data_IF_076029602242
#
_entry.id   IF_076029602242
#
_cell.length_a   1.000
_cell.length_b   1.000
_cell.length_c   1.000
_cell.angle_alpha   90.00
_cell.angle_beta   90.00
_cell.angle_gamma   90.00
#
_symmetry.space_group_name_H-M   'P 1'
#
loop_
_entity.id
_entity.type
_entity.pdbx_description
1 polymer ?
#
# COMPACT_ATOMS: atom_id res chain seq x y z
N UNK A 1 12.12 6.35 -39.31
CA UNK A 1 13.15 7.68 -39.35
C UNK A 1 13.06 8.45 -37.75
N UNK A 2 13.94 8.18 -36.97
CA UNK A 2 14.42 8.57 -35.65
C UNK A 2 14.63 9.75 -35.29
N UNK A 3 13.88 10.63 -34.59
CA UNK A 3 14.54 11.79 -34.21
C UNK A 3 14.87 11.28 -32.68
N UNK A 4 16.69 11.91 -32.71
CA UNK A 4 17.27 12.41 -32.00
C UNK A 4 17.67 13.47 -31.03
N UNK A 5 16.81 14.26 -29.92
CA UNK A 5 16.32 15.34 -29.74
C UNK A 5 18.40 15.19 -28.98
N UNK A 6 19.26 16.16 -29.78
CA UNK A 6 20.52 16.82 -29.40
C UNK A 6 20.70 18.02 -28.30
N UNK A 7 20.50 18.00 -26.84
CA UNK A 7 20.52 19.12 -26.08
C UNK A 7 21.85 19.75 -26.16
N UNK A 8 22.29 21.11 -25.99
CA UNK A 8 23.26 21.80 -26.01
C UNK A 8 23.54 21.56 -24.63
N UNK A 9 24.69 21.64 -24.72
CA UNK A 9 26.01 21.19 -23.37
C UNK A 9 25.39 22.16 -22.21
N UNK A 10 25.57 23.24 -22.40
CA UNK A 10 24.74 24.81 -21.47
C UNK A 10 23.79 24.28 -20.47
N UNK A 11 22.47 23.71 -21.60
CA UNK A 11 20.95 22.91 -21.10
C UNK A 11 21.66 21.72 -19.95
N UNK A 12 22.34 21.14 -20.40
CA UNK A 12 22.38 19.94 -19.47
C UNK A 12 23.22 20.42 -17.90
N UNK A 13 24.18 21.34 -18.35
CA UNK A 13 25.10 21.92 -16.83
C UNK A 13 24.07 23.24 -16.72
N UNK A 14 23.13 24.13 -17.10
CA UNK A 14 22.71 24.76 -16.38
C UNK A 14 21.49 23.51 -15.45
N UNK A 15 20.68 22.59 -15.98
CA UNK A 15 19.94 21.72 -15.11
C UNK A 15 20.71 21.28 -13.95
N UNK A 16 22.27 20.99 -14.49
CA UNK A 16 22.90 19.96 -13.26
C UNK A 16 23.30 21.17 -12.14
N UNK A 17 23.41 22.38 -12.46
CA UNK A 17 24.04 23.49 -11.63
C UNK A 17 22.65 23.81 -10.76
N UNK A 18 21.55 23.76 -11.51
CA UNK A 18 20.09 24.31 -10.82
C UNK A 18 19.87 22.70 -10.08
N UNK A 19 19.93 21.45 -10.21
CA UNK A 19 19.67 20.79 -9.09
C UNK A 19 20.89 20.19 -8.08
N UNK A 20 22.04 20.97 -8.33
CA UNK A 20 22.77 21.20 -7.30
C UNK A 20 22.63 21.81 -5.58
N UNK A 21 22.29 23.26 -6.74
CA UNK A 21 21.63 24.58 -6.04
C UNK A 21 20.37 24.00 -4.68
N UNK A 22 19.60 23.05 -5.56
CA UNK A 22 18.43 22.77 -4.44
C UNK A 22 18.67 22.22 -3.53
N UNK A 23 19.75 20.54 -3.92
CA UNK A 23 20.57 19.85 -3.05
C UNK A 23 21.16 20.65 -1.44
N UNK A 24 21.83 21.53 -2.03
CA UNK A 24 22.58 22.66 -0.70
C UNK A 24 21.61 23.20 0.28
N UNK A 25 20.50 23.41 -0.24
CA UNK A 25 19.80 24.52 0.46
C UNK A 25 19.35 23.41 1.40
N UNK A 26 19.08 21.91 0.89
CA UNK A 26 18.34 21.28 1.94
C UNK A 26 19.40 20.01 3.42
N UNK A 27 18.89 20.20 4.59
CA UNK A 27 19.45 19.91 5.88
C UNK A 27 20.40 18.62 4.98
N UNK A 28 21.91 18.29 5.04
CA UNK A 28 22.72 17.31 4.43
C UNK A 28 22.24 15.94 5.24
N UNK A 29 21.74 16.45 6.51
CA UNK A 29 21.42 14.87 6.91
C UNK A 29 20.14 14.06 5.98
N UNK A 30 19.30 14.87 5.33
CA UNK A 30 18.02 14.37 4.31
C UNK A 30 19.09 13.25 3.57
N UNK A 31 20.63 13.31 3.21
CA UNK A 31 21.07 12.57 1.92
C UNK A 31 22.49 11.79 2.87
N UNK A 32 22.43 11.78 4.17
CA UNK A 32 23.27 10.55 4.44
C UNK A 32 22.88 9.08 3.85
N UNK A 33 23.72 8.49 3.54
CA UNK A 33 23.53 7.23 3.33
C UNK A 33 23.68 5.91 4.68
N UNK A 34 22.41 5.22 4.58
CA UNK A 34 21.78 4.82 5.45
C UNK A 34 22.51 3.86 5.47
N UNK A 35 23.04 2.67 6.88
CA UNK A 35 24.35 2.31 7.16
C UNK A 35 23.91 0.50 6.78
N UNK A 36 24.48 -0.51 6.33
CA UNK A 36 24.37 -1.25 6.33
C UNK A 36 23.24 -2.14 7.69
N UNK A 37 22.95 -1.68 8.70
CA UNK A 37 22.29 -1.81 10.03
C UNK A 37 21.03 -1.35 9.94
N UNK A 38 20.55 -0.26 9.03
CA UNK A 38 19.51 -0.20 9.01
C UNK A 38 18.76 -0.47 7.82
N UNK A 39 19.64 -0.91 6.95
CA UNK A 39 19.41 -1.32 5.70
C UNK A 39 18.61 -3.08 5.74
N UNK A 40 19.51 -3.62 6.42
CA UNK A 40 18.93 -5.16 6.86
C UNK A 40 17.88 -5.12 8.02
N UNK A 41 17.55 -4.05 8.60
CA UNK A 41 16.34 -3.31 9.44
C UNK A 41 14.76 -2.98 9.15
N UNK A 42 15.55 -2.40 7.59
CA UNK A 42 14.34 -1.99 6.77
C UNK A 42 13.73 -3.33 5.81
N UNK A 43 14.85 -4.02 5.44
CA UNK A 43 15.18 -5.48 4.76
C UNK A 43 13.75 -6.25 5.61
N UNK A 44 14.26 -6.45 6.52
CA UNK A 44 13.95 -7.44 7.82
C UNK A 44 12.77 -7.28 8.23
N UNK A 45 12.22 -5.87 8.40
CA UNK A 45 10.71 -5.27 8.84
C UNK A 45 9.60 -6.21 7.64
N UNK A 46 10.16 -5.76 6.72
CA UNK A 46 8.75 -6.61 5.73
C UNK A 46 8.66 -8.35 5.46
N UNK A 47 10.22 -9.07 5.42
CA UNK A 47 10.17 -10.31 6.15
C UNK A 47 9.36 -10.77 7.19
N UNK A 48 9.90 -9.98 8.24
CA UNK A 48 9.63 -10.62 9.51
C UNK A 48 8.05 -10.31 9.99
N UNK A 49 7.00 -9.73 8.86
CA UNK A 49 6.07 -9.69 9.26
C UNK A 49 5.12 -10.16 7.97
N UNK A 50 5.70 -11.57 7.50
CA UNK A 50 4.65 -12.20 7.05
C UNK A 50 3.49 -13.08 7.93
N UNK A 51 2.52 -13.53 7.82
CA UNK A 51 1.65 -13.70 8.27
C UNK A 51 1.14 -15.10 7.42
N UNK A 52 0.13 -15.51 8.95
CA UNK A 52 -0.51 -16.91 8.34
C UNK A 52 -1.67 -16.52 7.32
N UNK A 53 -2.13 -15.88 6.60
CA UNK A 53 -3.12 -15.40 5.63
C UNK A 53 -2.51 -14.36 4.70
N UNK A 54 -1.36 -13.93 5.05
CA UNK A 54 -0.85 -12.56 3.95
C UNK A 54 0.30 -12.19 4.51
N UNK A 55 -0.13 -10.76 4.07
CA UNK A 55 1.45 -9.87 4.29
C UNK A 55 0.67 -8.49 5.26
N UNK A 56 1.66 -7.87 6.12
CA UNK A 56 1.48 -6.86 6.86
C UNK A 56 2.06 -5.45 6.21
N UNK A 57 0.91 -4.99 5.24
CA UNK A 57 1.03 -3.70 4.50
C UNK A 57 1.32 -2.37 5.33
N UNK A 58 2.27 -2.75 6.92
CA UNK A 58 2.49 -1.45 7.31
C UNK A 58 3.62 -0.67 7.13
N UNK A 59 4.12 0.55 6.88
CA UNK A 59 5.52 1.42 6.85
C UNK A 59 6.14 0.62 7.73
N UNK A 60 7.60 0.95 7.35
CA UNK A 60 8.83 1.08 8.19
C UNK A 60 8.74 1.82 9.44
N UNK A 61 9.15 1.49 10.50
CA UNK A 61 9.16 2.25 11.78
C UNK A 61 7.88 2.86 12.58
N UNK A 62 6.59 2.10 11.87
CA UNK A 62 5.50 2.58 12.59
C UNK A 62 5.18 1.06 13.40
N UNK A 63 4.74 0.98 14.56
CA UNK A 63 4.23 -0.11 15.49
C UNK A 63 2.63 -0.10 14.95
N UNK A 64 1.96 -1.13 15.76
CA UNK A 64 0.60 -1.91 15.67
C UNK A 64 0.12 -2.15 16.84
N UNK A 65 -0.80 -1.39 17.54
CA UNK A 65 -1.51 -2.31 18.65
C UNK A 65 -2.47 -3.67 18.44
N UNK A 66 -1.68 -4.03 17.53
CA UNK A 66 -1.72 -5.85 17.80
C UNK A 66 -0.25 -6.08 17.05
N UNK A 67 0.16 -6.65 17.71
CA UNK A 67 1.74 -7.25 18.07
C UNK A 67 2.14 -8.64 16.56
N UNK A 68 1.08 -8.89 16.79
CA UNK A 68 0.97 -9.78 14.84
C UNK A 68 -0.45 -9.36 14.26
N UNK A 69 -0.59 -8.83 13.29
CA UNK A 69 -1.76 -8.75 12.31
C UNK A 69 -2.66 -9.74 12.44
N UNK A 70 -3.70 -9.83 13.31
CA UNK A 70 -5.02 -10.44 13.38
C UNK A 70 -5.62 -10.18 11.97
N UNK A 71 -6.79 -11.32 11.89
CA UNK A 71 -7.62 -10.98 11.06
C UNK A 71 -8.34 -9.54 10.80
N UNK A 72 -8.54 -9.20 11.85
CA UNK A 72 -9.37 -7.67 12.74
C UNK A 72 -8.38 -6.57 11.54
N UNK A 73 -6.89 -6.38 11.55
CA UNK A 73 -6.48 -5.53 11.31
C UNK A 73 -6.23 -4.99 9.48
N UNK A 74 -6.68 -3.65 9.30
CA UNK A 74 -6.79 -3.14 8.08
C UNK A 74 -5.64 -3.28 7.46
N UNK A 75 -4.31 -2.90 7.84
CA UNK A 75 -2.85 -2.92 6.96
C UNK A 75 -2.90 -4.83 7.03
N UNK A 76 -3.61 -5.84 7.45
CA UNK A 76 -3.73 -7.28 6.72
C UNK A 76 -4.24 -6.84 4.91
N UNK A 77 -2.92 -7.47 4.13
CA UNK A 77 -3.31 -7.65 3.12
C UNK A 77 -3.21 -9.22 2.97
N UNK A 78 -4.61 -9.67 2.78
CA UNK A 78 -4.73 -11.18 2.68
C UNK A 78 -4.09 -11.92 1.33
N UNK A 79 -3.18 -12.65 1.10
CA UNK A 79 -3.01 -13.50 -0.37
C UNK A 79 -3.72 -14.39 -0.80
N UNK A 80 -4.25 -14.77 -2.18
CA UNK A 80 -5.08 -15.32 -2.43
C UNK A 80 -4.90 -16.76 -2.16
N UNK A 81 -3.87 -17.30 -1.97
CA UNK A 81 -2.98 -18.70 -2.16
C UNK A 81 -3.33 -19.51 -1.00
N UNK A 82 -3.63 -18.18 0.45
CA UNK A 82 -3.96 -18.28 1.74
C UNK A 82 -5.19 -18.59 1.57
N UNK A 83 -6.52 -18.36 0.64
CA UNK A 83 -7.69 -18.19 0.89
C UNK A 83 -8.58 -19.88 1.74
N UNK A 84 -7.89 -20.96 1.46
CA UNK A 84 -8.44 -22.13 2.30
C UNK A 84 -8.34 -21.80 3.90
N UNK A 85 -6.98 -21.44 4.31
CA UNK A 85 -6.88 -20.72 5.73
C UNK A 85 -7.53 -20.00 6.38
N UNK A 86 -8.18 -18.93 5.39
CA UNK A 86 -8.97 -18.25 6.23
C UNK A 86 -10.61 -18.64 6.12
N UNK A 87 -10.68 -19.61 5.62
CA UNK A 87 -11.96 -20.31 5.65
C UNK A 87 -11.94 -21.29 6.53
N UNK A 88 -11.29 -21.85 6.97
CA UNK A 88 -10.74 -22.33 8.43
C UNK A 88 -11.04 -21.32 9.69
N UNK A 89 -10.35 -20.16 9.55
CA UNK A 89 -10.62 -19.26 10.86
C UNK A 89 -12.26 -18.54 10.74
N UNK A 90 -12.38 -18.61 9.42
CA UNK A 90 -13.91 -17.96 9.64
C UNK A 90 -14.73 -19.28 10.37
N UNK A 91 -15.15 -20.70 9.51
CA UNK A 91 -15.62 -21.59 10.55
C UNK A 91 -15.19 -21.52 11.71
N UNK A 92 -13.64 -21.74 12.29
CA UNK A 92 -13.95 -21.91 13.53
C UNK A 92 -14.37 -20.76 14.58
N UNK A 93 -14.49 -19.42 13.92
CA UNK A 93 -15.25 -18.24 14.91
C UNK A 93 -16.14 -18.46 14.71
N UNK A 94 -17.14 -19.10 13.42
CA UNK A 94 -18.38 -19.39 13.77
C UNK A 94 -19.36 -20.76 14.31
N UNK A 95 -17.88 -21.59 14.44
CA UNK A 95 -18.16 -22.78 15.55
C UNK A 95 -17.84 -21.96 17.71
N UNK A 96 -17.55 -21.07 17.33
CA UNK A 96 -17.08 -20.24 18.60
C UNK A 96 -18.15 -19.66 19.40
N UNK A 97 -18.60 -18.94 18.19
CA UNK A 97 -20.23 -17.94 18.47
C UNK A 97 -21.43 -18.64 18.90
N UNK A 98 -21.55 -19.88 17.99
CA UNK A 98 -22.58 -20.97 18.75
C UNK A 98 -22.18 -21.40 19.98
N UNK A 99 -20.62 -21.68 20.46
CA UNK A 99 -21.02 -22.21 21.59
C UNK A 99 -20.48 -20.99 22.72
N UNK A 100 -20.57 -19.54 22.41
CA UNK A 100 -20.59 -18.63 23.25
C UNK A 100 -22.26 -18.38 23.91
N UNK A 101 -22.97 -18.51 22.50
CA UNK A 101 -24.46 -18.44 22.52
C UNK A 101 -25.16 -19.59 23.48
N UNK A 102 -24.68 -20.50 23.18
CA UNK A 102 -25.04 -21.87 24.14
C UNK A 102 -24.98 -21.68 25.15
N UNK A 103 -23.41 -21.59 26.10
CA UNK A 103 -23.04 -21.33 27.02
C UNK A 103 -23.32 -19.66 27.53
N UNK A 104 -24.17 -18.44 27.09
CA UNK A 104 -24.42 -17.48 27.72
C UNK A 104 -23.01 -16.96 27.70
N UNK A 105 -22.22 -16.64 27.13
CA UNK A 105 -20.74 -16.27 27.61
C UNK A 105 -20.89 -14.53 26.49
N UNK A 106 -21.69 -14.10 27.13
CA UNK A 106 -21.42 -12.63 26.12
C UNK A 106 -20.53 -11.78 25.66
N UNK A 107 -19.77 -11.59 26.62
CA UNK A 107 -18.32 -10.74 26.65
C UNK A 107 -17.76 -11.81 25.53
N UNK A 108 -17.62 -12.63 25.21
CA UNK A 108 -16.56 -13.39 24.27
C UNK A 108 -17.28 -12.78 22.97
N UNK A 109 -18.35 -13.23 22.96
CA UNK A 109 -19.45 -13.14 21.81
C UNK A 109 -18.97 -11.80 20.71
N UNK A 110 -19.33 -10.85 21.29
CA UNK A 110 -18.49 -9.41 20.96
C UNK A 110 -17.52 -9.46 20.27
N UNK A 111 -16.19 -10.12 20.81
CA UNK A 111 -15.11 -10.42 19.99
C UNK A 111 -15.22 -11.08 19.32
N UNK A 112 -15.73 -11.90 19.34
CA UNK A 112 -15.60 -13.13 18.14
C UNK A 112 -16.63 -12.73 16.88
N UNK A 113 -17.58 -12.11 17.02
CA UNK A 113 -18.35 -11.38 16.19
C UNK A 113 -17.84 -10.48 15.04
N UNK A 114 -16.65 -9.00 16.51
CA UNK A 114 -15.78 -8.67 15.22
C UNK A 114 -14.76 -9.59 14.70
N UNK A 115 -14.34 -10.14 15.12
CA UNK A 115 -13.14 -11.15 14.44
C UNK A 115 -13.93 -12.05 13.28
N UNK A 116 -14.77 -12.26 13.43
CA UNK A 116 -15.54 -12.91 11.78
C UNK A 116 -16.07 -11.83 11.60
N UNK A 117 -16.61 -10.87 11.28
CA UNK A 117 -16.00 -9.52 10.49
C UNK A 117 -15.12 -9.35 9.56
N UNK A 118 -14.34 -8.75 10.63
CA UNK A 118 -12.91 -8.80 10.17
C UNK A 118 -12.65 -9.94 8.90
N UNK A 119 -12.79 -11.29 9.27
CA UNK A 119 -12.76 -12.63 8.26
C UNK A 119 -13.41 -12.01 6.76
N UNK A 120 -14.81 -11.89 7.05
CA UNK A 120 -15.30 -11.60 5.96
C UNK A 120 -14.89 -10.54 4.72
N UNK A 121 -14.64 -9.32 5.85
CA UNK A 121 -13.64 -8.37 5.07
C UNK A 121 -12.57 -8.89 3.99
N UNK A 122 -12.04 -9.68 4.54
CA UNK A 122 -10.89 -9.85 4.35
C UNK A 122 -11.20 -11.27 2.66
N UNK A 123 -11.88 -12.06 2.93
CA UNK A 123 -12.89 -12.85 1.62
C UNK A 123 -13.30 -11.30 0.64
N UNK A 124 -13.92 -10.41 0.81
CA UNK A 124 -14.24 -9.26 0.15
C UNK A 124 -13.26 -8.70 -0.71
N UNK A 125 -12.31 -8.33 0.24
CA UNK A 125 -10.88 -8.00 -0.35
C UNK A 125 -10.09 -9.15 -1.70
N UNK A 126 -10.10 -10.25 -1.09
CA UNK A 126 -9.72 -11.48 -2.21
C UNK A 126 -10.40 -11.34 -3.17
N UNK A 127 -11.68 -11.17 -3.34
CA UNK A 127 -12.82 -11.16 -4.30
C UNK A 127 -12.67 -10.20 -5.54
N UNK A 128 -12.61 -8.73 -4.57
CA UNK A 128 -12.32 -7.50 -5.18
C UNK A 128 -10.96 -7.69 -6.03
N UNK A 129 -9.94 -7.81 -5.13
CA UNK A 129 -8.35 -8.06 -6.06
C UNK A 129 -8.61 -9.54 -6.93
N UNK A 130 -9.09 -10.65 -7.32
CA UNK A 130 -9.76 -10.77 -8.27
C UNK A 130 -10.12 -10.38 -9.60
N UNK A 131 -11.00 -9.82 -8.74
CA UNK A 131 -12.36 -9.08 -10.22
C UNK A 131 -11.21 -8.22 -11.29
N UNK A 132 -10.57 -7.34 -10.23
CA UNK A 132 -9.25 -6.14 -10.16
C UNK A 132 -7.97 -6.92 -11.55
N UNK A 133 -7.44 -8.42 -11.26
CA UNK A 133 -7.00 -8.57 -11.66
C UNK A 133 -7.25 -9.39 -13.11
N UNK A 134 -8.29 -9.52 -12.91
CA UNK A 134 -8.84 -10.37 -14.48
C UNK A 134 -9.67 -8.94 -15.69
N UNK A 135 -9.57 -7.38 -14.91
CA UNK A 135 -10.49 -6.32 -15.32
C UNK A 135 -9.07 -5.81 -16.13
N UNK A 136 -8.94 -5.50 -17.75
CA UNK A 136 -7.96 -5.24 -18.68
C UNK A 136 -8.66 -3.67 -18.71
N UNK A 137 -7.26 -3.05 -17.82
CA UNK A 137 -7.25 -1.55 -18.00
C UNK A 137 -7.07 -1.31 -19.05
N UNK A 138 -7.62 -0.51 -20.44
CA UNK A 138 -6.83 0.06 -21.25
C UNK A 138 -6.41 1.58 -20.96
N UNK A 139 -5.25 1.76 -20.25
CA UNK A 139 -4.56 2.99 -19.89
C UNK A 139 -4.23 3.97 -21.21
N UNK A 140 -4.49 3.24 -22.00
CA UNK A 140 -3.91 4.52 -23.59
C UNK A 140 -2.80 4.77 -23.62
N UNK A 141 -2.34 4.97 -24.98
CA UNK A 141 -0.95 5.94 -25.23
C UNK A 141 -1.42 6.85 -24.90
N UNK A 142 -0.93 7.73 -23.90
CA UNK A 142 -1.05 9.31 -24.03
C UNK A 142 -1.18 10.21 -24.78
N UNK A 143 -2.07 10.89 -25.70
CA UNK A 143 -1.40 11.30 -27.21
C UNK A 143 -0.79 12.94 -26.57
N UNK A 144 -0.73 13.32 -27.67
CA UNK A 144 0.24 14.69 -27.49
C UNK A 144 -0.78 15.72 -26.91
N UNK A 145 -1.64 15.81 -27.77
CA UNK A 145 -2.95 16.73 -26.58
C UNK A 145 -2.99 16.33 -25.04
N UNK A 146 -3.15 15.22 -24.99
CA UNK A 146 -3.61 14.90 -23.46
C UNK A 146 -2.86 15.85 -22.66
N UNK A 147 -1.93 15.84 -22.90
CA UNK A 147 -0.30 16.29 -22.20
C UNK A 147 -0.28 17.91 -22.35
N UNK A 148 -0.59 18.54 -23.60
CA UNK A 148 0.02 19.84 -23.76
C UNK A 148 -1.29 20.34 -23.27
N UNK A 149 -2.71 20.06 -22.81
CA UNK A 149 -3.79 20.72 -22.28
C UNK A 149 -3.90 21.50 -20.81
N UNK A 150 -2.80 21.13 -20.16
CA UNK A 150 -2.91 21.32 -18.73
C UNK A 150 -2.63 23.08 -18.62
N UNK A 151 -2.29 23.82 -19.13
CA UNK A 151 -1.84 25.08 -19.56
C UNK A 151 -3.22 26.14 -19.35
N UNK A 152 -3.21 26.33 -17.28
CA UNK A 152 -3.90 27.91 -17.39
C UNK A 152 -5.18 28.09 -17.77
N UNK A 153 -6.52 28.10 -17.18
CA UNK A 153 -7.40 29.08 -17.41
C UNK A 153 -6.41 30.38 -17.52
N UNK A 154 -7.11 31.41 -18.60
CA UNK A 154 -6.85 32.77 -18.46
C UNK A 154 -7.48 33.44 -17.68
N UNK A 155 -7.21 34.35 -16.51
CA UNK A 155 -8.05 35.29 -15.81
C UNK A 155 -8.14 36.75 -16.80
N UNK A 156 -10.03 36.53 -17.08
CA UNK A 156 -10.19 37.79 -17.99
C UNK A 156 -10.10 38.53 -16.42
N UNK A 157 -9.59 39.71 -16.83
CA UNK A 157 -9.69 41.53 -16.26
C UNK A 157 -11.11 42.06 -16.69
N UNK A 158 -11.57 42.82 -15.58
CA UNK A 158 -12.61 43.14 -16.23
C UNK A 158 -12.51 44.93 -16.52
N UNK A 159 -12.99 45.51 -17.39
CA UNK A 159 -12.96 47.07 -18.01
C UNK A 159 -12.96 47.74 -16.93
#
# INVERSE_FOLDING_TARGET
>A
MGYNAIYPAEAIEAHRAFIARRRSLRPSEEYHTPTAEEWDAFLGHFERRKLSVGICARAFGTSCIHEHACVRCSMLRPEPDHRGRLVEVRDNLLARIIEAECEGWLGELEGLEVSLAGAQDKFAQLDAQQVRRNTVVELGIPTFRDIAGRNGTPLLRPE
#
